data_IF_376120232458
#
_entry.id   IF_376120232458
#
_cell.length_a   1.000
_cell.length_b   1.000
_cell.length_c   1.000
_cell.angle_alpha   90.00
_cell.angle_beta   90.00
_cell.angle_gamma   90.00
#
_symmetry.space_group_name_H-M   'P 1'
#
loop_
_entity.id
_entity.type
_entity.pdbx_description
1 polymer ?
#
# COMPACT_ATOMS: atom_id res chain seq x y z
N UNK A 1 1.26 -13.43 19.92
CA UNK A 1 1.28 -14.25 18.76
C UNK A 1 2.75 -14.69 17.95
N UNK A 2 4.22 -13.82 18.68
CA UNK A 2 5.71 -13.88 18.53
C UNK A 2 6.09 -14.18 17.10
N UNK A 3 4.71 -13.51 16.74
CA UNK A 3 5.13 -13.23 14.93
C UNK A 3 6.22 -12.74 14.17
N UNK A 4 7.41 -13.19 13.65
CA UNK A 4 8.51 -13.17 13.50
C UNK A 4 8.72 -11.73 11.80
N UNK A 5 7.46 -12.16 11.25
CA UNK A 5 7.16 -11.34 9.63
C UNK A 5 5.76 -10.61 9.72
N UNK A 6 5.96 -9.34 8.83
CA UNK A 6 4.73 -8.92 8.36
C UNK A 6 4.70 -8.82 7.13
N UNK A 7 3.75 -9.18 5.86
CA UNK A 7 4.16 -9.09 4.72
C UNK A 7 2.87 -8.17 3.81
N UNK A 8 3.18 -6.86 3.95
CA UNK A 8 2.25 -6.13 3.26
C UNK A 8 1.87 -6.47 1.53
N UNK A 9 0.51 -6.99 1.20
CA UNK A 9 0.24 -7.70 0.10
C UNK A 9 -0.70 -6.68 -0.38
N UNK A 10 0.12 -6.41 -1.69
CA UNK A 10 -0.79 -5.76 -3.05
C UNK A 10 -1.34 -6.36 -3.70
N UNK A 11 -2.00 -5.72 -4.62
CA UNK A 11 -2.56 -7.35 -5.68
C UNK A 11 -2.71 -6.34 -7.50
N UNK A 12 -2.48 -6.43 -8.04
CA UNK A 12 -3.08 -6.05 -9.48
C UNK A 12 -4.56 -5.78 -9.71
N UNK A 13 -4.75 -4.87 -10.55
CA UNK A 13 -6.34 -4.72 -10.74
C UNK A 13 -7.05 -3.84 -9.22
N UNK A 14 -6.18 -2.67 -8.39
CA UNK A 14 -6.23 -2.86 -7.63
C UNK A 14 -7.50 -1.17 -7.27
N UNK A 15 -8.47 -1.59 -7.00
CA UNK A 15 -9.77 -0.51 -6.78
C UNK A 15 -9.83 0.54 -6.10
N UNK A 16 -8.72 0.27 -5.42
CA UNK A 16 -8.73 1.95 -4.32
C UNK A 16 -7.61 2.71 -5.07
N UNK A 17 -6.47 1.51 -5.60
CA UNK A 17 -5.13 2.34 -5.83
C UNK A 17 -5.96 2.90 -7.36
N UNK A 18 -6.56 2.91 -8.07
CA UNK A 18 -7.62 3.09 -9.57
C UNK A 18 -7.97 4.61 -9.23
N UNK A 19 -8.98 4.06 -8.34
CA UNK A 19 -10.14 5.29 -7.78
C UNK A 19 -9.02 6.77 -7.40
N UNK A 20 -7.57 5.80 -6.22
CA UNK A 20 -6.88 7.55 -6.18
C UNK A 20 -6.11 8.21 -6.95
N UNK A 21 -5.88 7.19 -8.11
CA UNK A 21 -5.05 7.95 -9.22
C UNK A 21 -6.02 8.84 -10.13
N UNK A 22 -7.32 7.90 -10.20
CA UNK A 22 -8.90 9.01 -11.07
C UNK A 22 -8.77 10.21 -10.35
N UNK A 23 -8.64 9.83 -8.59
CA UNK A 23 -9.12 11.42 -7.93
C UNK A 23 -7.90 12.20 -8.32
N UNK A 24 -6.77 12.38 -7.91
CA UNK A 24 -5.77 13.09 -8.63
C UNK A 24 -5.87 13.44 -9.84
N UNK A 25 -6.61 13.25 -11.12
CA UNK A 25 -7.02 13.56 -12.35
C UNK A 25 -8.11 14.14 -12.38
N UNK A 26 -8.56 14.97 -10.85
CA UNK A 26 -9.88 15.58 -11.12
C UNK A 26 -11.52 14.73 -11.24
N UNK A 27 -11.28 13.48 -10.80
CA UNK A 27 -12.45 12.59 -10.52
C UNK A 27 -12.22 11.71 -9.16
N UNK A 28 -12.58 12.61 -7.93
CA UNK A 28 -12.70 12.27 -6.59
C UNK A 28 -13.78 11.88 -6.29
N UNK A 29 -14.24 10.55 -5.48
CA UNK A 29 -14.88 10.13 -5.00
C UNK A 29 -15.67 11.33 -4.34
N UNK A 30 -17.39 10.84 -4.32
CA UNK A 30 -17.61 11.69 -3.40
C UNK A 30 -18.42 11.50 -1.99
N UNK A 31 -18.35 10.15 -1.81
CA UNK A 31 -18.67 9.55 -0.59
C UNK A 31 -16.89 9.98 0.32
N UNK A 32 -17.66 10.76 1.75
CA UNK A 32 -16.21 11.43 2.21
C UNK A 32 -15.29 9.58 2.84
N UNK A 33 -15.88 8.82 2.87
CA UNK A 33 -15.23 7.69 3.46
C UNK A 33 -14.30 6.84 2.34
N UNK A 34 -15.30 7.29 1.00
CA UNK A 34 -13.95 6.71 -0.06
C UNK A 34 -12.96 7.51 -0.24
N UNK A 35 -13.62 8.66 -0.09
CA UNK A 35 -12.53 9.85 0.15
C UNK A 35 -11.01 9.61 0.89
N UNK A 36 -11.33 8.95 1.98
CA UNK A 36 -10.25 9.33 3.48
C UNK A 36 -9.20 8.18 3.02
N UNK A 37 -10.13 7.34 1.95
CA UNK A 37 -8.82 5.75 1.36
C UNK A 37 -7.88 5.98 0.43
N UNK A 38 -8.86 7.43 -0.88
CA UNK A 38 -7.72 7.52 -1.86
C UNK A 38 -7.17 8.48 -1.43
N UNK A 39 -7.32 9.54 -0.99
CA UNK A 39 -6.39 10.38 0.36
C UNK A 39 -5.02 9.71 0.57
N UNK A 40 -5.29 8.70 1.71
CA UNK A 40 -4.24 8.00 1.98
C UNK A 40 -3.63 7.53 0.97
N UNK A 41 -3.97 6.98 -0.23
CA UNK A 41 -3.14 6.05 -0.93
C UNK A 41 -2.13 7.38 -1.65
N UNK A 42 -3.05 8.28 -2.30
CA UNK A 42 -2.81 8.97 -3.21
C UNK A 42 -0.95 9.67 -2.28
N UNK A 43 -1.24 10.20 -0.78
CA UNK A 43 -0.22 10.25 -0.07
C UNK A 43 1.17 9.55 0.34
N UNK A 44 0.62 7.89 -0.14
CA UNK A 44 1.60 7.29 -0.51
C UNK A 44 2.41 7.02 -1.56
N UNK A 45 1.79 7.38 -2.80
CA UNK A 45 2.53 7.22 -4.06
C UNK A 45 2.93 8.20 -4.91
N UNK A 46 2.55 9.22 -4.25
CA UNK A 46 2.73 10.73 -5.03
C UNK A 46 1.73 11.70 -5.89
N UNK A 47 2.38 12.19 -6.86
CA UNK A 47 1.55 12.69 -8.22
C UNK A 47 1.96 12.14 -10.11
N UNK A 48 2.76 10.96 -9.67
CA UNK A 48 3.26 10.80 -11.00
C UNK A 48 3.29 9.09 -11.20
N UNK A 49 2.45 8.28 -11.70
CA UNK A 49 2.59 6.81 -12.28
C UNK A 49 2.07 6.29 -12.69
N UNK A 50 2.52 4.97 -13.53
CA UNK A 50 1.81 3.92 -13.79
C UNK A 50 0.77 2.96 -13.17
N UNK A 51 -0.37 2.99 -13.23
CA UNK A 51 -1.33 1.96 -12.31
C UNK A 51 -0.45 0.76 -11.86
N UNK A 52 0.55 0.06 -12.76
CA UNK A 52 1.20 -1.22 -12.60
C UNK A 52 2.16 -0.38 -10.83
N UNK A 53 3.33 0.31 -11.22
CA UNK A 53 3.65 0.77 -10.29
C UNK A 53 3.42 1.40 -9.18
N UNK A 54 1.93 1.92 -8.97
CA UNK A 54 1.44 2.59 -8.42
C UNK A 54 0.68 1.90 -7.52
N UNK A 55 0.49 0.30 -7.76
CA UNK A 55 0.33 -0.77 -6.22
C UNK A 55 1.47 -1.02 -5.63
N UNK A 56 2.80 -0.91 -6.24
CA UNK A 56 3.95 -1.66 -5.70
C UNK A 56 4.50 -0.13 -4.81
N UNK A 57 4.06 0.99 -5.04
CA UNK A 57 4.38 2.22 -4.90
C UNK A 57 3.74 2.29 -3.19
N UNK A 58 2.29 1.89 -3.22
CA UNK A 58 1.11 2.37 -2.34
C UNK A 58 1.34 0.96 -0.89
N UNK A 59 2.31 -0.34 -1.46
CA UNK A 59 2.90 -1.63 -0.46
C UNK A 59 3.82 -0.67 0.08
N UNK A 60 5.17 -0.04 -1.20
CA UNK A 60 6.32 0.37 -0.38
C UNK A 60 5.90 1.49 0.68
N UNK A 61 4.86 2.63 0.51
CA UNK A 61 4.30 3.62 1.16
C UNK A 61 3.76 3.06 2.41
N UNK A 62 2.98 1.88 2.39
CA UNK A 62 2.22 1.26 3.42
C UNK A 62 3.49 0.73 4.68
N UNK A 63 4.57 -0.01 3.74
CA UNK A 63 5.55 -0.59 4.57
C UNK A 63 6.07 0.61 5.60
N UNK A 64 6.56 1.95 4.97
CA UNK A 64 7.10 2.72 6.02
C UNK A 64 6.35 3.69 7.02
N UNK A 65 4.70 3.65 6.61
CA UNK A 65 3.74 4.13 7.24
C UNK A 65 3.70 3.18 8.39
N UNK A 66 4.15 1.86 8.35
CA UNK A 66 3.77 0.74 9.57
C UNK A 66 4.95 1.30 10.55
N UNK A 67 5.98 1.66 10.53
CA UNK A 67 7.35 1.80 11.42
C UNK A 67 6.89 3.15 11.85
N UNK A 68 6.69 4.72 11.21
CA UNK A 68 6.14 5.26 11.20
C UNK A 68 5.24 5.64 11.99
N UNK A 69 4.25 5.33 11.90
CA UNK A 69 2.87 5.67 12.24
C UNK A 69 2.83 4.63 13.59
N UNK A 70 3.70 4.16 14.22
CA UNK A 70 3.41 2.99 15.09
C UNK A 70 4.40 2.45 15.89
N UNK A 71 4.42 3.18 16.90
CA UNK A 71 5.94 2.95 18.02
C UNK A 71 5.99 1.81 18.06
N UNK A 72 4.87 0.79 18.14
CA UNK A 72 4.74 -0.94 18.81
C UNK A 72 5.54 -1.26 17.55
N UNK A 73 5.23 -1.09 16.73
CA UNK A 73 5.83 -2.28 15.61
C UNK A 73 7.36 -1.50 14.89
N UNK A 74 7.65 0.20 15.35
CA UNK A 74 8.89 0.42 15.05
C UNK A 74 9.92 -0.46 15.94
N UNK A 75 9.06 -0.52 17.55
CA UNK A 75 10.29 -1.58 18.32
C UNK A 75 10.26 -3.65 18.45
N UNK A 76 9.11 -3.37 17.58
CA UNK A 76 8.96 -5.16 16.81
C UNK A 76 10.10 -4.93 15.81
N UNK A 77 10.66 -4.37 14.88
CA UNK A 77 11.46 -4.06 14.42
C UNK A 77 12.78 -4.40 14.81
N UNK A 78 13.12 -3.24 15.39
CA UNK A 78 14.42 -2.97 16.17
C UNK A 78 14.42 -4.75 16.97
N UNK A 79 13.50 -5.36 17.51
CA UNK A 79 13.72 -6.45 18.23
C UNK A 79 13.64 -8.12 17.45
N UNK A 80 13.46 -7.49 15.97
CA UNK A 80 13.89 -8.59 14.72
C UNK A 80 12.78 -9.43 14.36
N UNK A 81 11.59 -8.49 13.90
CA UNK A 81 10.65 -8.50 13.42
C UNK A 81 10.74 -8.06 11.44
N UNK A 82 10.16 -8.95 10.50
CA UNK A 82 11.00 -8.53 9.44
C UNK A 82 9.23 -7.94 8.74
N UNK A 83 9.51 -6.78 7.89
CA UNK A 83 8.53 -6.21 7.32
C UNK A 83 8.99 -6.25 5.98
N UNK A 84 8.28 -7.09 4.83
CA UNK A 84 8.17 -7.41 3.68
C UNK A 84 7.35 -6.73 2.98
N UNK A 85 7.76 -6.42 1.45
CA UNK A 85 6.53 -6.03 0.69
C UNK A 85 6.17 -6.98 -0.75
N UNK A 86 4.94 -7.50 -1.38
CA UNK A 86 5.03 -8.65 -1.75
C UNK A 86 3.40 -7.73 -3.20
N UNK A 87 3.22 -8.04 -4.64
CA UNK A 87 2.64 -7.72 -5.18
C UNK A 87 1.94 -9.44 -5.62
N UNK A 88 0.88 -9.19 -5.54
CA UNK A 88 -0.19 -10.63 -5.94
C UNK A 88 -0.73 -10.51 -7.24
N UNK A 89 -0.57 -11.24 -8.54
CA UNK A 89 -0.55 -11.14 -9.47
C UNK A 89 -2.20 -11.66 -9.95
N UNK A 90 -3.53 -11.12 -9.64
CA UNK A 90 -4.55 -12.01 -10.26
C UNK A 90 -4.36 -12.81 -11.16
N UNK A 91 -3.94 -12.71 -12.18
CA UNK A 91 -4.32 -13.29 -13.83
C UNK A 91 -3.77 -14.66 -13.63
N UNK A 92 -2.55 -14.64 -13.32
CA UNK A 92 -1.37 -15.66 -13.04
C UNK A 92 -1.57 -16.62 -11.85
N UNK A 93 -2.58 -15.88 -10.11
CA UNK A 93 -2.51 -16.47 -9.43
C UNK A 93 -0.34 -16.07 -8.29
N UNK A 94 0.35 -15.80 -9.22
CA UNK A 94 1.58 -15.44 -8.93
C UNK A 94 1.74 -14.69 -7.61
N UNK A 95 2.79 -14.78 -6.83
CA UNK A 95 3.21 -13.35 -5.43
C UNK A 95 4.69 -13.18 -5.86
N UNK A 96 5.01 -11.68 -6.51
CA UNK A 96 6.32 -11.27 -6.62
C UNK A 96 6.55 -10.27 -5.51
N UNK A 97 7.71 -11.22 -4.90
CA UNK A 97 8.34 -10.26 -3.47
C UNK A 97 9.00 -8.52 -4.22
N UNK A 98 8.97 -7.55 -3.49
CA UNK A 98 9.37 -6.44 -4.32
C UNK A 98 11.06 -5.75 -3.60
#
# INVERSE_FOLDING_TARGET
>A
LGTKLILVLGHTGCGAVRAATEASRGAPPESANLRAITDRILEGIGEDFDPAAAVEANVRATMRALTRDSAVLAEAVEQGVEIAGAVYDLASGRVRLL
#
